data_IF_544711688921
#
_entry.id   IF_544711688921
#
_cell.length_a   1.000
_cell.length_b   1.000
_cell.length_c   1.000
_cell.angle_alpha   90.00
_cell.angle_beta   90.00
_cell.angle_gamma   90.00
#
_symmetry.space_group_name_H-M   'P 1'
#
loop_
_entity.id
_entity.type
_entity.pdbx_description
1 polymer ?
#
# COMPACT_ATOMS: atom_id res chain seq x y z
N UNK A 1 11.77 -17.83 -8.87
CA UNK A 1 11.49 -16.23 -8.15
C UNK A 1 11.53 -15.74 -7.25
N UNK A 2 11.20 -14.22 -7.55
CA UNK A 2 11.54 -13.61 -6.64
C UNK A 2 10.82 -13.08 -5.56
N UNK A 3 10.94 -12.88 -4.45
CA UNK A 3 10.04 -12.96 -3.08
C UNK A 3 9.14 -11.82 -3.64
N UNK A 4 7.76 -12.08 -3.38
CA UNK A 4 7.15 -10.74 -3.69
C UNK A 4 7.03 -9.54 -2.50
N UNK A 5 7.03 -8.49 -3.09
CA UNK A 5 7.39 -7.33 -2.84
C UNK A 5 6.24 -6.13 -1.66
N UNK A 6 6.56 -5.75 -1.12
CA UNK A 6 5.37 -4.82 -0.25
C UNK A 6 6.01 -3.52 0.51
N UNK A 7 5.31 -3.04 1.08
CA UNK A 7 5.71 -1.11 1.26
C UNK A 7 6.00 -1.63 2.84
N UNK A 8 7.00 -0.17 3.48
CA UNK A 8 7.38 -0.35 4.43
C UNK A 8 6.33 0.38 5.13
N UNK A 9 5.97 0.88 6.63
CA UNK A 9 5.22 1.48 7.65
C UNK A 9 5.93 2.77 7.12
N UNK A 10 7.19 2.93 6.73
CA UNK A 10 8.05 4.06 6.44
C UNK A 10 7.36 4.97 5.54
N UNK A 11 7.02 3.62 4.15
CA UNK A 11 6.63 4.63 2.65
C UNK A 11 5.74 5.19 2.93
N UNK A 12 4.31 4.34 4.03
CA UNK A 12 3.66 5.32 4.33
C UNK A 12 3.15 6.49 4.71
N UNK A 13 4.60 6.74 6.10
CA UNK A 13 4.80 7.90 6.54
C UNK A 13 5.17 8.82 5.58
N UNK A 14 5.69 8.25 4.52
CA UNK A 14 6.48 9.66 3.55
C UNK A 14 5.71 9.53 2.88
N UNK A 15 4.17 8.59 2.07
CA UNK A 15 3.44 9.07 1.41
C UNK A 15 2.61 9.83 1.98
N UNK A 16 2.18 9.69 3.45
CA UNK A 16 1.17 10.92 4.09
C UNK A 16 2.28 12.43 4.31
N UNK A 17 3.32 12.32 4.34
CA UNK A 17 4.16 13.48 4.75
C UNK A 17 4.18 14.32 3.63
N UNK A 18 4.23 13.69 2.19
CA UNK A 18 4.16 14.46 1.08
C UNK A 18 3.37 15.32 0.44
N UNK A 19 2.04 14.76 0.75
CA UNK A 19 0.64 14.61 1.10
C UNK A 19 0.17 15.83 2.25
N UNK A 20 0.93 16.92 2.18
CA UNK A 20 0.53 17.82 3.31
C UNK A 20 0.56 17.16 4.84
N UNK A 21 0.39 15.95 4.98
CA UNK A 21 0.74 15.62 6.51
C UNK A 21 -0.77 14.90 6.87
N UNK A 22 -0.99 14.45 7.97
CA UNK A 22 -1.95 13.89 8.12
C UNK A 22 -3.88 14.49 8.30
N UNK A 23 -3.34 15.56 8.75
CA UNK A 23 -4.50 16.56 8.31
C UNK A 23 -5.17 16.21 6.76
N UNK A 24 -4.38 16.36 5.81
CA UNK A 24 -5.27 16.11 4.49
C UNK A 24 -5.82 14.60 4.73
N UNK A 25 -5.81 13.94 5.38
CA UNK A 25 -6.33 12.48 5.37
C UNK A 25 -6.97 11.90 6.30
N UNK A 26 -7.91 13.23 6.88
CA UNK A 26 -8.80 12.99 8.21
C UNK A 26 -10.46 12.32 7.40
N UNK A 27 -10.38 11.77 7.87
CA UNK A 27 -12.16 11.18 7.43
C UNK A 27 -12.09 10.64 6.05
N UNK A 28 -10.62 10.23 5.07
CA UNK A 28 -10.48 9.67 3.97
C UNK A 28 -10.38 8.45 4.45
N UNK A 29 -11.18 7.77 3.73
CA UNK A 29 -11.09 5.74 3.51
C UNK A 29 -10.26 5.63 2.81
N UNK A 30 -9.69 4.69 2.37
CA UNK A 30 -9.06 4.29 2.05
C UNK A 30 -9.16 4.50 0.60
N UNK A 31 -10.93 4.36 0.06
CA UNK A 31 -11.19 4.42 -1.47
C UNK A 31 -10.98 5.83 -1.61
N UNK A 32 -11.35 6.56 -1.19
CA UNK A 32 -11.01 8.15 -0.97
C UNK A 32 -9.48 8.69 -1.71
N UNK A 33 -8.62 8.35 -0.43
CA UNK A 33 -7.32 7.96 -1.12
C UNK A 33 -6.61 7.01 -2.03
N UNK A 34 -7.60 6.61 -2.80
CA UNK A 34 -6.84 5.42 -3.73
C UNK A 34 -7.60 6.60 -5.37
N UNK A 35 -8.63 6.98 -5.22
CA UNK A 35 -9.14 7.43 -5.92
C UNK A 35 -9.09 9.32 -6.76
N UNK A 36 -8.68 9.69 -5.06
CA UNK A 36 -8.43 11.18 -4.88
C UNK A 36 -6.66 11.20 -4.96
N UNK A 37 -6.09 10.39 -4.82
CA UNK A 37 -4.56 10.75 -5.01
C UNK A 37 -3.41 9.63 -5.29
N UNK A 38 -3.48 8.30 -5.29
CA UNK A 38 -3.04 7.54 -5.93
C UNK A 38 -2.97 7.30 -7.51
N UNK A 39 -4.47 7.43 -7.81
CA UNK A 39 -4.69 6.92 -9.36
C UNK A 39 -4.43 8.29 -10.49
N UNK A 40 -4.51 9.55 -9.54
CA UNK A 40 -4.02 10.64 -9.96
C UNK A 40 -2.35 10.63 -10.47
N UNK A 41 -1.97 10.71 -9.42
CA UNK A 41 -0.13 10.39 -9.39
C UNK A 41 0.04 9.41 -10.52
N UNK A 42 -0.52 8.37 -10.30
CA UNK A 42 -0.10 7.05 -11.03
C UNK A 42 -0.38 6.57 -12.32
N UNK A 43 -1.34 8.53 -13.00
CA UNK A 43 -2.08 8.62 -14.24
C UNK A 43 -0.99 8.39 -15.59
N UNK A 44 0.21 8.91 -15.55
CA UNK A 44 1.22 8.86 -16.02
C UNK A 44 1.97 7.87 -16.71
N UNK A 45 2.29 7.16 -15.40
CA UNK A 45 3.27 5.36 -15.36
C UNK A 45 2.12 4.64 -15.32
N UNK A 46 1.07 4.58 -15.23
CA UNK A 46 0.06 3.36 -15.39
C UNK A 46 0.55 2.19 -14.47
N UNK A 47 1.38 2.24 -13.35
CA UNK A 47 2.20 1.45 -12.46
C UNK A 47 1.43 1.26 -11.34
N UNK A 48 1.47 0.40 -10.61
CA UNK A 48 1.31 0.63 -9.26
C UNK A 48 2.02 1.49 -8.74
N UNK A 49 1.43 2.08 -7.08
CA UNK A 49 1.73 3.33 -6.42
C UNK A 49 3.22 2.54 -5.90
N UNK A 50 3.56 1.51 -5.68
CA UNK A 50 4.75 1.18 -5.13
C UNK A 50 5.68 1.27 -5.98
N UNK A 51 5.42 0.61 -7.61
CA UNK A 51 6.07 0.48 -8.51
C UNK A 51 6.49 2.41 -9.29
N UNK A 52 5.37 2.98 -9.40
CA UNK A 52 5.73 4.26 -9.43
C UNK A 52 6.37 4.91 -8.25
N UNK A 53 6.09 4.85 -7.21
CA UNK A 53 7.36 5.72 -6.05
C UNK A 53 8.94 5.07 -6.88
N UNK A 54 8.99 3.47 -6.75
CA UNK A 54 10.32 3.36 -7.09
C UNK A 54 10.85 4.29 -8.47
N UNK A 55 10.26 4.48 -9.00
CA UNK A 55 11.26 5.54 -10.03
C UNK A 55 12.04 6.58 -9.39
N UNK A 56 11.54 7.19 -8.36
CA UNK A 56 12.04 8.56 -8.13
C UNK A 56 12.03 8.57 -7.03
N UNK A 57 11.89 7.70 -5.49
CA UNK A 57 11.49 7.66 -4.11
C UNK A 57 13.03 6.46 -3.72
N UNK A 58 13.01 6.26 -2.97
CA UNK A 58 14.07 5.50 -1.41
C UNK A 58 13.69 4.22 -1.95
N UNK A 59 14.16 3.62 -2.37
CA UNK A 59 14.15 2.00 -2.53
C UNK A 59 14.11 1.28 -1.83
N UNK A 60 14.61 1.61 -0.43
CA UNK A 60 15.07 1.11 0.66
C UNK A 60 13.50 0.74 1.52
N UNK A 61 12.18 1.64 0.79
CA UNK A 61 10.98 2.03 1.88
C UNK A 61 10.51 0.63 1.14
N UNK A 62 10.84 -0.22 -0.05
CA UNK A 62 10.31 -1.44 -0.17
C UNK A 62 11.04 -2.67 -0.05
N UNK A 63 10.43 -3.52 0.14
CA UNK A 63 11.24 -4.72 0.83
C UNK A 63 10.76 -6.24 1.25
N UNK A 64 11.26 -6.97 0.98
CA UNK A 64 10.35 -8.27 0.63
C UNK A 64 9.12 -8.09 1.28
N UNK A 65 8.15 -8.85 1.41
CA UNK A 65 6.56 -8.88 1.50
C UNK A 65 6.96 -9.49 3.19
N UNK A 66 6.57 -9.00 3.98
CA UNK A 66 6.24 -10.00 5.21
C UNK A 66 5.30 -10.30 5.77
N UNK A 67 4.32 -9.24 5.86
CA UNK A 67 3.01 -9.20 6.03
C UNK A 67 1.87 -9.40 5.29
N UNK A 68 0.99 -10.25 4.69
CA UNK A 68 -0.35 -10.24 3.78
C UNK A 68 -1.22 -9.40 4.99
N UNK A 69 -1.82 -8.13 4.25
CA UNK A 69 -2.92 -7.32 5.08
C UNK A 69 -4.29 -7.21 4.58
N UNK A 70 -5.31 -7.52 4.86
CA UNK A 70 -6.79 -7.48 4.68
C UNK A 70 -7.34 -6.51 5.10
N UNK A 71 -7.81 -5.50 4.66
CA UNK A 71 -8.39 -4.26 5.38
C UNK A 71 -10.17 -4.14 4.64
N UNK A 72 -10.66 -3.41 4.60
CA UNK A 72 -11.92 -2.78 4.15
C UNK A 72 -11.60 -1.12 3.50
N UNK A 73 -11.82 -1.08 2.42
CA UNK A 73 -12.24 0.00 1.36
C UNK A 73 -12.18 1.10 1.75
N UNK A 74 -13.59 0.92 2.74
CA UNK A 74 -14.44 2.11 3.21
C UNK A 74 -13.55 2.34 4.94
N UNK A 75 -12.60 1.82 5.07
CA UNK A 75 -12.43 1.93 6.59
C UNK A 75 -11.67 3.54 6.31
N UNK A 76 -11.42 3.95 7.20
CA UNK A 76 -10.50 4.95 7.63
C UNK A 76 -9.29 4.65 7.59
N UNK A 77 -8.81 5.40 6.70
CA UNK A 77 -7.03 5.13 5.96
C UNK A 77 -6.35 5.56 7.36
N UNK A 78 -6.28 6.42 7.82
CA UNK A 78 -5.68 7.03 9.06
C UNK A 78 -5.66 5.87 9.91
N UNK A 79 -6.91 5.35 10.26
CA UNK A 79 -7.37 4.20 11.83
C UNK A 79 -6.16 3.18 11.28
N UNK A 80 -6.38 2.73 10.09
CA UNK A 80 -5.81 2.00 9.36
C UNK A 80 -3.89 1.65 9.58
N UNK A 81 -3.66 2.99 9.35
CA UNK A 81 -1.84 3.14 9.56
C UNK A 81 -1.87 3.24 10.87
N UNK A 82 -2.48 3.71 12.17
CA UNK A 82 -2.82 3.27 13.36
C UNK A 82 -2.26 2.33 13.90
N UNK A 83 -3.37 1.32 13.29
CA UNK A 83 -3.50 -0.33 13.66
C UNK A 83 -2.38 -0.87 13.26
N UNK A 84 -1.33 -0.42 12.21
CA UNK A 84 -0.32 -0.66 11.65
C UNK A 84 0.75 -0.49 12.30
N UNK A 85 0.93 0.96 12.83
CA UNK A 85 1.95 1.36 13.51
C UNK A 85 1.99 0.60 15.25
N UNK A 86 1.04 0.48 15.91
CA UNK A 86 0.69 -0.62 17.23
C UNK A 86 1.07 -1.87 16.95
N UNK A 87 0.29 -2.78 15.70
CA UNK A 87 1.10 -3.79 16.07
C UNK A 87 2.52 -3.88 15.42
N UNK A 88 2.79 -3.25 15.08
CA UNK A 88 4.45 -3.19 14.61
C UNK A 88 6.03 -2.99 16.06
N UNK A 89 4.90 -2.00 16.65
CA UNK A 89 5.23 -1.82 18.23
C UNK A 89 5.28 -3.01 19.00
N UNK A 90 3.88 -3.68 18.95
CA UNK A 90 3.69 -4.81 19.59
C UNK A 90 5.08 -5.60 19.31
N UNK A 91 4.93 -5.94 17.71
CA UNK A 91 6.37 -7.37 17.20
C UNK A 91 7.56 -6.59 17.62
N UNK A 92 7.99 -5.28 18.34
CA UNK A 92 9.36 -5.15 18.35
C UNK A 92 10.09 -4.70 17.44
N UNK A 93 9.52 -4.74 16.25
CA UNK A 93 10.37 -4.40 14.68
C UNK A 93 9.33 -3.23 14.38
N UNK A 94 9.73 -2.08 14.27
CA UNK A 94 8.90 -1.14 13.42
C UNK A 94 9.72 -0.86 11.97
N UNK A 95 10.88 -1.05 11.76
CA UNK A 95 11.57 -0.95 10.51
C UNK A 95 11.98 -1.90 9.63
N UNK A 96 11.48 -3.31 10.09
CA UNK A 96 11.94 -4.08 9.23
C UNK A 96 11.01 -5.27 8.66
N UNK A 97 9.67 -4.60 8.64
CA UNK A 97 8.63 -5.40 8.11
C UNK A 97 7.96 -4.27 7.25
N UNK A 98 7.46 -5.49 5.91
CA UNK A 98 6.91 -5.04 4.88
C UNK A 98 5.11 -5.65 5.06
N UNK A 99 4.29 -5.00 4.11
CA UNK A 99 3.31 -5.27 4.10
C UNK A 99 2.64 -5.43 2.37
N UNK A 100 1.95 -6.19 2.56
CA UNK A 100 1.10 -6.31 1.05
C UNK A 100 0.06 -5.21 1.57
N UNK A 101 -0.25 -4.23 1.10
CA UNK A 101 -1.29 -3.09 1.06
C UNK A 101 -1.92 -3.11 0.01
N UNK A 102 -3.49 -3.88 -0.22
CA UNK A 102 -3.75 -3.81 -1.75
C UNK A 102 -4.40 -2.45 -2.70
N UNK A 103 -3.73 -0.79 -2.19
CA UNK A 103 -4.10 0.08 -2.71
C UNK A 103 -2.84 0.86 -3.47
N UNK A 104 -1.59 0.17 -2.89
CA UNK A 104 -0.37 0.43 -2.91
C UNK A 104 0.51 -0.41 -4.07
N UNK A 105 0.04 -1.63 -3.69
CA UNK A 105 1.13 -2.86 -4.31
C UNK A 105 0.13 -2.83 -5.49
N UNK A 106 -1.13 -3.06 -5.75
CA UNK A 106 -2.05 -3.12 -6.82
C UNK A 106 -1.77 -2.22 -7.55
N UNK A 107 -1.65 -2.97 -8.93
CA UNK A 107 -1.81 -1.42 -9.98
C UNK A 107 -3.09 -1.28 -10.55
N UNK A 108 -3.85 0.09 -9.88
CA UNK A 108 -5.24 0.58 -9.57
C UNK A 108 -5.97 0.79 -10.98
N UNK A 109 -5.17 0.95 -12.11
CA UNK A 109 -5.37 1.13 -13.24
C UNK A 109 -6.03 -0.10 -14.47
N UNK A 110 -5.33 -1.38 -13.55
CA UNK A 110 -6.14 -2.76 -13.91
C UNK A 110 -6.83 -2.67 -13.29
N UNK A 111 -7.61 -2.59 -12.47
CA UNK A 111 -8.68 -3.43 -11.28
C UNK A 111 -10.11 -3.51 -12.34
N UNK A 112 -10.32 -3.33 -13.13
CA UNK A 112 -11.68 -2.99 -14.07
C UNK A 112 -11.25 -3.82 -15.11
N UNK A 113 -10.54 -4.13 -15.70
CA UNK A 113 -9.82 -5.03 -16.40
C UNK A 113 -9.70 -6.42 -15.83
N UNK A 114 -9.66 -6.67 -14.86
CA UNK A 114 -9.20 -8.17 -14.22
C UNK A 114 -10.11 -8.87 -13.71
N UNK A 115 -10.24 -9.92 -13.67
CA UNK A 115 -11.12 -11.18 -13.62
C UNK A 115 -11.00 -11.32 -12.10
N UNK A 116 -12.18 -11.70 -11.68
CA UNK A 116 -12.30 -12.47 -10.01
C UNK A 116 -11.33 -13.60 -10.29
N UNK A 117 -11.19 -14.44 -11.19
CA UNK A 117 -10.19 -15.83 -10.87
C UNK A 117 -8.71 -14.92 -10.55
N UNK A 118 -7.72 -14.33 -11.07
CA UNK A 118 -6.93 -13.87 -11.71
C UNK A 118 -6.80 -12.68 -9.82
N UNK A 119 -7.80 -12.31 -9.10
CA UNK A 119 -7.69 -11.52 -7.90
C UNK A 119 -7.54 -13.15 -6.90
N UNK A 120 -8.22 -13.93 -6.94
CA UNK A 120 -7.91 -14.95 -6.21
C UNK A 120 -7.06 -15.55 -6.11
N UNK A 121 -6.64 -16.17 -7.34
CA UNK A 121 -5.28 -16.84 -8.01
C UNK A 121 -3.73 -15.73 -6.62
N UNK A 122 -4.11 -14.63 -6.99
CA UNK A 122 -3.26 -13.41 -6.75
C UNK A 122 -3.03 -13.98 -5.29
N UNK A 123 -4.25 -13.56 -4.66
CA UNK A 123 -4.47 -13.92 -3.05
C UNK A 123 -3.98 -15.26 -2.42
N UNK A 124 -3.97 -15.79 -2.95
CA UNK A 124 -3.52 -17.46 -2.85
C UNK A 124 -1.77 -17.66 -3.13
N UNK A 125 -1.36 -16.91 -4.10
CA UNK A 125 -0.50 -17.10 -4.03
C UNK A 125 0.66 -15.78 -3.31
N UNK A 126 -0.13 -15.18 -2.59
CA UNK A 126 0.66 -14.02 -1.91
C UNK A 126 0.70 -14.42 -0.54
N UNK A 127 -0.07 -15.69 -0.24
CA UNK A 127 -0.29 -16.35 1.25
C UNK A 127 0.56 -17.36 0.99
N UNK A 128 1.58 -17.92 1.68
CA UNK A 128 2.64 -19.42 1.57
C UNK A 128 3.55 -18.92 3.25
#
# INVERSE_FOLDING_TARGET
MEAPQGITLALLHEFIATHSGREAFYGLTTEHVCHQIILPETAVTKLSYMEHYLLDGNPDLVAPLTWYVSHTWLHCFLDFIDSLELFLVQQGSINSMSFWFCAFVNNQHLIDTTSFSFWSKKFQMTWK
#
